data_IF_167754391993
#
_entry.id   IF_167754391993
#
_cell.length_a   1.000
_cell.length_b   1.000
_cell.length_c   1.000
_cell.angle_alpha   90.00
_cell.angle_beta   90.00
_cell.angle_gamma   90.00
#
_symmetry.space_group_name_H-M   'P 1'
#
loop_
_entity.id
_entity.type
_entity.pdbx_description
1 polymer ?
#
# COMPACT_ATOMS: atom_id res chain seq x y z
N UNK A 1 -0.76 -32.28 -1.88
CA UNK A 1 -0.26 -31.01 -2.38
C UNK A 1 -0.70 -29.90 -1.50
N UNK A 2 0.37 -28.71 -0.71
CA UNK A 2 0.16 -27.96 0.08
C UNK A 2 -0.32 -26.82 -0.60
N UNK A 3 -1.48 -26.36 -0.44
CA UNK A 3 -2.15 -24.87 -0.98
C UNK A 3 -1.16 -24.44 -0.15
N UNK A 4 0.13 -23.83 -0.89
CA UNK A 4 0.48 -22.42 0.01
C UNK A 4 -0.72 -21.01 -0.30
N UNK A 5 -0.95 -20.78 0.71
CA UNK A 5 -1.28 -19.63 1.30
C UNK A 5 -0.78 -18.43 0.86
N UNK A 6 -1.27 -18.23 -0.45
CA UNK A 6 -0.78 -16.81 -0.67
C UNK A 6 -0.84 -15.63 0.12
N UNK A 7 -0.05 -15.10 1.04
CA UNK A 7 0.43 -14.22 1.89
C UNK A 7 -0.35 -12.96 1.62
N UNK A 8 -1.52 -12.60 2.28
CA UNK A 8 -2.14 -11.39 1.39
C UNK A 8 -1.23 -9.99 1.85
N UNK A 9 -1.64 -9.00 1.23
CA UNK A 9 -0.50 -7.72 0.65
C UNK A 9 -0.48 -7.14 2.62
N UNK A 10 -1.62 -7.34 3.33
CA UNK A 10 -1.82 -6.90 4.53
C UNK A 10 -0.96 -7.69 5.37
N UNK A 11 -0.14 -8.85 5.23
CA UNK A 11 0.57 -9.27 5.97
C UNK A 11 2.28 -9.05 5.41
N UNK A 12 2.39 -8.13 4.26
CA UNK A 12 3.67 -7.65 4.32
C UNK A 12 3.51 -6.49 4.38
N UNK A 13 5.69 -5.65 4.43
CA UNK A 13 5.54 -4.26 4.94
C UNK A 13 6.50 -3.68 3.80
N UNK A 14 6.09 -3.04 3.38
CA UNK A 14 7.03 -2.26 2.52
C UNK A 14 8.07 -1.37 2.47
N UNK A 15 8.98 -1.04 2.43
CA UNK A 15 9.98 -0.38 3.09
C UNK A 15 10.80 0.44 2.00
N UNK A 16 10.92 2.17 1.65
CA UNK A 16 11.52 2.36 0.28
C UNK A 16 12.34 3.04 1.12
N UNK A 17 13.44 3.95 -0.04
CA UNK A 17 13.51 5.27 0.01
C UNK A 17 12.58 6.12 -0.15
N UNK A 18 13.36 7.41 0.42
CA UNK A 18 12.30 8.83 0.41
C UNK A 18 12.50 9.52 -1.25
N UNK A 19 11.40 9.19 -2.33
CA UNK A 19 11.34 10.10 -3.45
C UNK A 19 12.42 11.01 -3.97
N UNK A 20 12.86 11.37 -2.95
CA UNK A 20 13.85 12.93 -3.33
C UNK A 20 15.14 12.02 -3.82
N UNK A 21 15.07 11.21 -3.37
CA UNK A 21 16.44 10.38 -3.90
C UNK A 21 16.41 9.55 -4.66
N UNK A 22 15.51 9.48 -5.66
CA UNK A 22 15.43 8.78 -6.80
C UNK A 22 16.69 9.39 -7.37
N UNK A 23 17.46 8.17 -8.19
CA UNK A 23 18.44 8.12 -9.05
C UNK A 23 18.10 8.20 -10.32
N UNK A 24 18.74 8.91 -11.61
CA UNK A 24 18.59 9.10 -12.79
C UNK A 24 18.98 8.71 -14.13
N UNK A 25 20.55 9.19 -13.32
CA UNK A 25 22.18 8.84 -14.29
C UNK A 25 23.05 7.70 -13.10
N UNK A 26 23.85 7.27 -13.88
CA UNK A 26 25.02 6.86 -13.05
C UNK A 26 25.13 5.48 -12.74
N UNK A 27 25.97 5.01 -12.04
CA UNK A 27 25.74 2.80 -11.66
C UNK A 27 25.79 3.42 -10.11
N UNK A 28 24.60 2.84 -9.49
CA UNK A 28 24.69 2.39 -7.93
C UNK A 28 24.26 0.99 -7.58
N UNK A 29 24.74 1.28 -6.22
CA UNK A 29 25.18 -0.17 -5.51
C UNK A 29 24.49 0.05 -4.15
N UNK A 30 23.93 -1.02 -3.68
CA UNK A 30 23.41 -0.75 -1.82
C UNK A 30 23.50 -2.61 -1.72
N UNK A 31 23.48 -2.76 -0.77
CA UNK A 31 23.50 -3.88 0.27
C UNK A 31 21.91 -4.40 1.17
N UNK A 32 21.54 -5.74 1.27
CA UNK A 32 20.31 -5.95 2.09
C UNK A 32 21.05 -7.37 2.54
N UNK A 33 21.02 -7.65 4.05
CA UNK A 33 21.46 -8.98 4.51
C UNK A 33 20.04 -9.03 5.19
N UNK A 34 19.72 -10.68 4.66
CA UNK A 34 18.51 -11.30 4.77
C UNK A 34 19.03 -12.29 6.28
N UNK A 35 18.66 -11.48 7.18
CA UNK A 35 19.06 -11.97 9.01
C UNK A 35 18.23 -13.35 9.04
N UNK A 36 16.98 -13.08 8.49
CA UNK A 36 16.12 -14.12 8.83
C UNK A 36 15.94 -15.23 6.61
N UNK A 37 16.07 -16.11 6.79
CA UNK A 37 15.91 -16.65 5.13
C UNK A 37 13.77 -16.87 4.40
N UNK A 38 13.20 -16.07 5.07
CA UNK A 38 11.37 -16.56 4.99
C UNK A 38 11.38 -15.34 3.93
N UNK A 39 9.96 -15.27 3.77
CA UNK A 39 9.75 -14.17 2.23
C UNK A 39 9.86 -12.59 2.77
N UNK A 40 10.92 -12.41 1.68
CA UNK A 40 10.84 -11.10 1.29
C UNK A 40 11.55 -11.13 0.09
N UNK A 41 11.46 -9.57 -0.34
CA UNK A 41 11.61 -9.12 -1.84
C UNK A 41 13.04 -7.91 -1.75
N UNK A 42 13.83 -7.57 -2.53
CA UNK A 42 14.66 -6.47 -2.86
C UNK A 42 14.99 -6.07 -3.52
N UNK A 43 15.14 -5.20 -4.06
CA UNK A 43 15.39 -4.35 -5.35
C UNK A 43 15.68 -2.95 -5.26
N UNK A 44 14.62 -3.04 -6.76
CA UNK A 44 14.33 -1.13 -7.13
C UNK A 44 13.15 -0.75 -7.31
N UNK A 45 12.81 0.32 -7.13
CA UNK A 45 11.51 0.77 -7.54
C UNK A 45 11.29 2.20 -8.44
N UNK A 46 10.32 2.14 -8.76
CA UNK A 46 9.85 3.69 -8.88
C UNK A 46 9.06 4.32 -7.64
N UNK A 47 9.30 5.99 -8.18
CA UNK A 47 8.62 6.81 -6.71
C UNK A 47 7.34 6.50 -7.10
N UNK A 48 6.61 5.61 -7.87
CA UNK A 48 4.99 5.84 -8.40
C UNK A 48 4.73 4.53 -7.50
N UNK A 49 5.57 3.65 -7.26
CA UNK A 49 5.37 2.27 -6.59
C UNK A 49 4.46 2.23 -5.31
N UNK A 50 3.30 1.47 -5.63
CA UNK A 50 2.12 1.85 -4.76
C UNK A 50 2.22 0.41 -3.69
N UNK A 51 1.91 0.66 -2.17
CA UNK A 51 2.12 -0.04 -1.31
C UNK A 51 0.74 -0.78 -1.17
N UNK A 52 -0.28 -0.62 -1.81
CA UNK A 52 -1.31 -1.65 -2.01
C UNK A 52 -1.55 -2.79 -3.36
N UNK A 53 -0.28 -2.96 -4.26
CA UNK A 53 0.52 -3.52 -4.82
C UNK A 53 1.21 -4.12 -4.64
N UNK A 54 0.87 -5.75 -4.76
CA UNK A 54 1.95 -6.40 -4.58
C UNK A 54 3.57 -6.31 -5.23
N UNK A 55 4.60 -6.06 -4.28
CA UNK A 55 5.38 -5.56 -4.70
C UNK A 55 6.33 -6.71 -6.37
N UNK A 56 6.36 -5.81 -7.33
CA UNK A 56 6.78 -6.81 -8.66
C UNK A 56 5.96 -7.04 -9.42
N UNK A 57 4.29 -6.95 -8.56
CA UNK A 57 3.49 -7.78 -9.82
C UNK A 57 3.04 -6.76 -10.63
N UNK A 58 3.07 -4.90 -10.76
CA UNK A 58 3.17 -4.35 -11.89
C UNK A 58 4.41 -3.95 -12.21
N UNK A 59 4.77 -2.84 -13.23
CA UNK A 59 5.99 -2.20 -13.88
C UNK A 59 6.64 -1.11 -12.96
N UNK A 60 6.14 -1.05 -11.50
CA UNK A 60 7.13 -0.09 -10.99
C UNK A 60 7.74 -0.93 -9.85
N UNK A 61 8.22 -2.00 -9.62
CA UNK A 61 9.29 -2.20 -8.95
C UNK A 61 10.14 -3.81 -10.03
N UNK A 62 11.47 -4.06 -9.46
CA UNK A 62 12.56 -4.59 -10.22
C UNK A 62 12.65 -5.44 -9.00
N UNK A 63 12.53 -6.27 -8.63
CA UNK A 63 12.68 -7.16 -6.96
C UNK A 63 13.16 -8.49 -7.11
N UNK A 64 14.27 -8.54 -6.40
CA UNK A 64 14.81 -10.00 -6.41
C UNK A 64 13.66 -11.01 -5.01
N UNK A 65 13.54 -12.36 -5.54
CA UNK A 65 12.84 -12.80 -4.09
C UNK A 65 14.14 -13.74 -3.49
N UNK A 66 14.74 -13.84 -3.00
CA UNK A 66 15.88 -14.75 -2.31
C UNK A 66 14.81 -15.93 -1.49
N UNK A 67 13.88 -16.00 -1.19
CA UNK A 67 12.82 -17.21 -0.33
C UNK A 67 12.46 -18.24 -1.98
N UNK A 68 12.25 -17.51 -2.73
CA UNK A 68 11.65 -18.58 -3.75
C UNK A 68 12.73 -18.40 -5.07
N UNK A 69 14.02 -17.93 -4.68
CA UNK A 69 14.79 -17.79 -6.16
C UNK A 69 14.17 -16.91 -7.61
N UNK A 70 13.95 -16.00 -6.91
CA UNK A 70 13.08 -15.56 -7.88
C UNK A 70 12.87 -13.90 -8.49
N UNK A 71 13.12 -13.57 -10.19
CA UNK A 71 12.89 -11.76 -10.10
C UNK A 71 11.35 -11.50 -10.25
N UNK A 72 11.09 -10.27 -9.96
CA UNK A 72 9.64 -10.03 -9.85
C UNK A 72 9.94 -8.58 -10.75
N UNK A 73 9.26 -8.40 -11.80
CA UNK A 73 8.38 -7.15 -12.03
C UNK A 73 7.86 -7.59 -13.80
N UNK A 74 6.46 -7.52 -13.25
CA UNK A 74 5.24 -7.69 -13.69
C UNK A 74 5.05 -9.59 -14.18
N UNK A 75 5.03 -9.57 -12.80
CA UNK A 75 5.37 -11.23 -12.71
C UNK A 75 6.86 -11.80 -12.23
N UNK A 76 6.91 -13.34 -12.05
CA UNK A 76 7.57 -13.94 -11.26
C UNK A 76 8.77 -14.50 -12.56
N UNK A 77 9.65 -14.83 -12.22
CA UNK A 77 10.41 -15.71 -12.99
C UNK A 77 11.65 -16.19 -12.11
N UNK A 78 12.44 -17.57 -12.91
CA UNK A 78 13.17 -18.20 -11.47
C UNK A 78 14.55 -17.50 -11.69
N UNK A 79 14.77 -17.22 -10.93
CA UNK A 79 16.60 -16.37 -10.83
C UNK A 79 17.53 -16.76 -9.25
N UNK A 80 18.68 -17.07 -9.87
CA UNK A 80 19.85 -16.97 -9.16
C UNK A 80 19.43 -18.60 -8.31
N UNK A 81 19.46 -17.88 -6.98
CA UNK A 81 19.58 -19.52 -5.83
C UNK A 81 18.65 -19.09 -4.17
N UNK A 82 17.91 -19.64 -3.60
CA UNK A 82 17.78 -18.95 -2.59
C UNK A 82 18.36 -18.83 -1.41
N UNK A 83 18.22 -18.09 -0.69
CA UNK A 83 19.22 -17.10 -0.04
C UNK A 83 19.11 -18.29 1.45
N UNK A 84 20.02 -17.99 2.29
CA UNK A 84 20.08 -18.12 3.49
C UNK A 84 20.67 -17.27 4.78
N UNK A 85 20.03 -17.48 6.17
CA UNK A 85 20.31 -16.69 6.98
C UNK A 85 21.65 -16.38 7.21
N UNK A 86 21.60 -14.66 7.00
CA UNK A 86 23.12 -13.95 7.04
C UNK A 86 23.55 -13.76 5.53
N UNK A 87 22.84 -14.05 4.40
CA UNK A 87 23.27 -14.27 2.97
C UNK A 87 23.47 -12.34 2.79
N UNK A 88 24.10 -12.09 1.91
CA UNK A 88 23.95 -10.63 1.97
C UNK A 88 23.74 -10.06 0.05
N UNK A 89 22.71 -9.83 -0.23
CA UNK A 89 22.58 -9.79 -1.66
C UNK A 89 22.61 -8.08 -1.97
N UNK A 90 23.84 -8.24 -2.83
CA UNK A 90 24.14 -6.52 -3.45
C UNK A 90 23.50 -6.40 -4.72
N UNK A 91 22.20 -5.10 -4.80
CA UNK A 91 21.39 -4.49 -5.28
C UNK A 91 22.57 -3.80 -6.71
N UNK A 92 22.68 -3.77 -7.44
CA UNK A 92 23.25 -2.59 -8.48
C UNK A 92 22.34 -2.44 -9.49
N UNK A 93 22.03 -1.13 -10.21
CA UNK A 93 21.78 -0.44 -10.91
C UNK A 93 22.40 0.64 -12.16
N UNK A 94 22.40 -0.13 -13.35
CA UNK A 94 23.28 1.24 -14.55
C UNK A 94 22.46 1.31 -15.26
N UNK A 95 22.01 3.07 -14.89
CA UNK A 95 20.92 3.66 -15.37
C UNK A 95 21.97 4.50 -16.73
N UNK A 96 23.19 3.87 -17.24
CA UNK A 96 24.12 4.30 -18.87
C UNK A 96 23.71 2.61 -19.88
N UNK A 97 23.32 1.99 -19.14
CA UNK A 97 22.63 0.44 -19.90
C UNK A 97 21.26 -0.19 -19.57
N UNK A 98 21.21 0.57 -18.47
CA UNK A 98 19.40 0.29 -18.60
C UNK A 98 19.29 -1.26 -17.73
N UNK A 99 20.24 -1.80 -17.18
CA UNK A 99 20.20 -3.05 -16.90
C UNK A 99 20.53 -3.09 -14.72
N UNK A 100 20.12 -4.18 -14.64
CA UNK A 100 19.99 -4.21 -13.04
C UNK A 100 21.10 -6.30 -12.83
N UNK A 101 21.50 -5.83 -11.76
CA UNK A 101 22.29 -7.23 -11.53
C UNK A 101 21.84 -7.25 -10.02
N UNK A 102 21.89 -8.67 -9.37
CA UNK A 102 22.04 -8.97 -8.30
C UNK A 102 23.28 -9.73 -7.84
N UNK A 103 23.83 -9.72 -6.95
CA UNK A 103 24.74 -10.86 -6.18
C UNK A 103 24.31 -11.00 -4.74
N UNK A 104 24.99 -12.33 -4.21
CA UNK A 104 24.57 -13.00 -3.27
C UNK A 104 25.98 -13.70 -2.62
N UNK A 105 26.45 -12.78 -1.84
CA UNK A 105 27.92 -13.04 -0.74
C UNK A 105 29.10 -12.71 -1.87
N UNK A 106 28.55 -11.25 -2.67
CA UNK A 106 29.63 -11.36 -3.94
C UNK A 106 29.65 -12.20 -4.91
N UNK A 107 29.13 -13.12 -5.54
CA UNK A 107 28.69 -13.69 -6.77
C UNK A 107 27.39 -13.20 -7.42
N UNK A 108 27.86 -13.39 -8.60
CA UNK A 108 26.56 -13.13 -9.65
C UNK A 108 25.45 -13.94 -9.13
N UNK A 109 24.12 -13.49 -9.48
CA UNK A 109 23.32 -14.42 -9.53
C UNK A 109 22.78 -14.54 -11.34
N UNK A 110 22.46 -15.85 -11.10
CA UNK A 110 22.04 -15.80 -13.59
C UNK A 110 20.51 -16.45 -13.54
N UNK A 111 20.53 -15.80 -14.63
CA UNK A 111 19.75 -16.52 -15.33
C UNK A 111 18.93 -17.67 -15.88
N UNK A 112 18.12 -18.59 -15.96
CA UNK A 112 18.20 -19.86 -16.44
C UNK A 112 18.98 -19.72 -18.04
N UNK A 113 19.47 -18.82 -18.46
CA UNK A 113 19.58 -18.65 -19.61
C UNK A 113 21.38 -18.13 -19.54
N UNK A 114 21.59 -18.20 -18.34
CA UNK A 114 23.39 -18.03 -18.01
C UNK A 114 23.92 -16.57 -17.85
N UNK A 115 22.28 -15.54 -18.47
CA UNK A 115 22.92 -14.37 -17.99
C UNK A 115 23.12 -13.79 -16.76
N UNK A 116 23.90 -12.70 -16.37
CA UNK A 116 24.08 -11.81 -15.34
C UNK A 116 23.04 -10.76 -14.97
N UNK A 117 22.41 -10.48 -16.35
CA UNK A 117 21.73 -9.50 -16.31
C UNK A 117 20.30 -9.58 -16.04
N UNK A 118 19.73 -9.53 -14.81
CA UNK A 118 18.38 -9.55 -14.12
C UNK A 118 16.88 -9.06 -14.73
N UNK A 119 17.40 -7.46 -15.19
CA UNK A 119 16.42 -6.70 -15.59
C UNK A 119 17.52 -6.30 -16.71
N UNK A 120 16.59 -5.74 -18.19
CA UNK A 120 17.49 -4.96 -18.77
C UNK A 120 16.33 -3.75 -19.54
N UNK A 121 16.54 -2.74 -20.53
CA UNK A 121 15.63 -2.37 -21.25
C UNK A 121 14.77 -1.52 -20.42
N UNK A 122 15.00 -1.14 -19.57
CA UNK A 122 14.17 -0.33 -18.55
C UNK A 122 13.94 1.15 -18.89
N UNK A 123 12.49 1.54 -18.93
CA UNK A 123 12.63 3.33 -19.01
C UNK A 123 12.89 3.93 -17.65
N UNK A 124 13.76 4.67 -17.91
CA UNK A 124 14.19 5.61 -16.54
C UNK A 124 13.51 6.43 -15.91
N UNK A 125 12.23 6.86 -16.52
CA UNK A 125 11.26 7.87 -16.08
C UNK A 125 11.82 8.96 -14.46
N UNK A 126 10.93 8.62 -13.86
CA UNK A 126 11.48 9.79 -12.24
C UNK A 126 12.63 8.89 -11.82
N UNK A 127 12.90 7.90 -12.14
CA UNK A 127 14.28 7.24 -11.53
C UNK A 127 13.70 6.33 -10.31
N UNK A 128 15.09 5.57 -9.98
CA UNK A 128 14.56 4.78 -9.42
C UNK A 128 14.82 4.48 -7.63
N UNK A 129 14.64 3.99 -6.79
CA UNK A 129 14.95 4.31 -5.25
C UNK A 129 14.95 2.64 -4.77
N UNK A 130 15.84 2.60 -4.01
CA UNK A 130 15.93 1.00 -3.34
C UNK A 130 14.51 0.86 -2.22
N UNK A 131 14.25 -0.33 -2.31
CA UNK A 131 12.88 -0.90 -2.11
C UNK A 131 13.28 -2.32 -1.31
N UNK A 132 12.38 -2.85 -0.29
CA UNK A 132 12.50 -4.40 -0.19
C UNK A 132 11.02 -4.41 0.45
N UNK A 133 10.33 -5.26 0.84
CA UNK A 133 9.13 -5.75 1.61
C UNK A 133 9.88 -7.39 2.39
N UNK A 134 9.39 -7.28 3.47
CA UNK A 134 9.17 -8.38 4.57
C UNK A 134 7.89 -8.82 5.22
N UNK A 135 7.93 -10.46 4.77
CA UNK A 135 6.41 -11.25 5.10
C UNK A 135 6.70 -10.92 6.72
N UNK A 136 5.91 -12.12 7.47
CA UNK A 136 5.81 -11.99 8.80
C UNK A 136 6.52 -12.21 9.52
N UNK A 137 6.97 -12.11 10.24
CA UNK A 137 8.51 -12.35 11.55
C UNK A 137 9.48 -12.38 10.38
N UNK A 138 10.30 -11.97 9.50
CA UNK A 138 10.91 -11.58 9.01
C UNK A 138 11.79 -10.73 9.27
N UNK A 139 13.18 -10.74 9.13
CA UNK A 139 14.61 -9.60 9.47
C UNK A 139 15.38 -9.43 8.71
N UNK A 140 15.10 -7.98 7.66
CA UNK A 140 16.03 -7.70 7.03
C UNK A 140 16.73 -6.33 7.49
N UNK A 141 18.50 -6.02 6.84
CA UNK A 141 19.27 -5.11 7.16
C UNK A 141 19.33 -4.22 5.72
N UNK A 142 18.90 -3.16 5.43
CA UNK A 142 19.53 -2.65 4.55
C UNK A 142 20.58 -1.37 5.01
N UNK A 143 21.88 -1.80 3.92
CA UNK A 143 23.06 -0.69 3.82
C UNK A 143 22.91 -0.19 2.85
N UNK A 144 23.15 1.45 2.46
CA UNK A 144 23.12 2.07 1.74
C UNK A 144 24.36 2.78 1.52
N UNK A 145 25.39 2.50 1.91
CA UNK A 145 26.60 3.09 2.07
C UNK A 145 27.14 4.54 2.57
N UNK A 146 26.67 4.85 3.21
CA UNK A 146 27.16 6.04 3.83
C UNK A 146 28.32 6.22 4.15
N UNK A 147 28.44 5.05 5.18
CA UNK A 147 30.07 4.58 5.22
C UNK A 147 30.19 3.55 4.54
N UNK A 148 30.95 3.31 3.19
CA UNK A 148 31.29 2.42 2.17
C UNK A 148 32.24 1.12 2.96
N UNK A 149 32.86 1.48 4.02
CA UNK A 149 33.77 0.48 4.63
C UNK A 149 32.32 -0.59 5.23
N UNK A 150 31.54 -0.31 5.73
CA UNK A 150 30.39 -1.02 6.09
C UNK A 150 30.05 -2.08 4.97
N UNK A 151 30.38 -1.80 4.01
CA UNK A 151 29.69 -2.92 3.46
C UNK A 151 30.05 -3.99 3.24
N UNK A 152 30.28 -5.10 2.98
CA UNK A 152 30.99 -6.41 3.47
C UNK A 152 31.25 -7.30 2.17
N UNK A 153 30.34 -6.82 0.66
CA UNK A 153 31.00 -7.36 -0.60
C UNK A 153 30.99 -6.11 -1.74
N UNK A 154 31.14 -4.91 -1.45
CA UNK A 154 31.25 -3.83 -2.48
C UNK A 154 32.18 -3.87 -2.87
N UNK A 155 33.13 -4.51 -2.30
CA UNK A 155 34.78 -4.10 -3.20
C UNK A 155 35.24 -6.00 -4.11
N UNK A 156 34.25 -6.37 -4.24
CA UNK A 156 34.34 -7.53 -4.86
C UNK A 156 33.59 -7.28 -6.04
N UNK A 157 32.57 -7.06 -6.06
CA UNK A 157 31.55 -6.53 -7.23
C UNK A 157 31.44 -5.11 -8.01
N UNK A 158 30.84 -4.23 -6.52
CA UNK A 158 30.74 -3.42 -7.14
C UNK A 158 31.71 -1.86 -7.25
N UNK A 159 32.70 -1.92 -6.79
CA UNK A 159 33.80 -1.35 -7.03
C UNK A 159 34.48 -1.15 -7.94
N UNK A 160 34.61 -2.44 -8.47
CA UNK A 160 35.30 -2.92 -9.82
C UNK A 160 35.01 -3.04 -10.93
N UNK A 161 33.77 -2.33 -11.12
CA UNK A 161 32.46 -2.37 -12.36
C UNK A 161 32.25 -0.90 -12.00
N UNK A 162 32.73 -0.16 -11.46
CA UNK A 162 32.64 1.47 -11.13
C UNK A 162 31.27 2.04 -10.33
N UNK A 163 30.32 0.98 -9.71
CA UNK A 163 29.03 1.46 -8.80
C UNK A 163 29.46 2.48 -7.82
N UNK A 164 28.71 3.24 -7.65
CA UNK A 164 29.18 4.31 -6.49
C UNK A 164 27.91 3.36 -5.23
N UNK A 165 28.30 3.99 -3.71
CA UNK A 165 27.26 3.35 -3.27
C UNK A 165 26.10 4.47 -3.31
N UNK A 166 24.54 3.93 -3.27
CA UNK A 166 23.50 5.13 -2.64
C UNK A 166 23.47 6.03 -2.07
N UNK A 167 24.45 6.39 -0.90
CA UNK A 167 24.56 7.31 0.19
C UNK A 167 25.47 7.84 0.17
N UNK A 168 26.41 7.57 -0.78
CA UNK A 168 27.98 8.02 -0.70
C UNK A 168 27.67 9.48 -0.16
N UNK A 169 27.26 10.52 -0.89
CA UNK A 169 27.44 11.86 -1.26
C UNK A 169 26.18 12.46 -0.11
N UNK A 170 25.28 11.86 0.81
CA UNK A 170 24.54 12.21 1.71
C UNK A 170 25.35 12.44 3.05
N UNK A 171 24.97 13.84 3.66
CA UNK A 171 25.01 14.62 4.56
C UNK A 171 24.43 14.22 6.04
N UNK A 172 23.07 13.46 5.34
CA UNK A 172 22.24 13.12 6.58
C UNK A 172 21.78 11.76 6.29
N UNK A 173 21.27 10.69 7.26
CA UNK A 173 20.82 9.07 7.33
C UNK A 173 19.82 9.26 6.11
N UNK A 174 19.23 8.43 5.63
CA UNK A 174 18.84 8.08 4.13
C UNK A 174 17.21 7.92 5.27
N UNK A 175 16.42 8.69 4.74
CA UNK A 175 14.95 8.99 4.99
C UNK A 175 14.11 7.79 4.61
N UNK A 176 13.89 6.68 5.33
CA UNK A 176 12.80 5.85 4.74
C UNK A 176 11.52 5.69 5.27
N UNK A 177 10.77 5.36 4.01
CA UNK A 177 9.32 5.61 4.37
C UNK A 177 8.57 3.67 4.08
N UNK A 178 7.68 3.31 5.01
CA UNK A 178 7.32 2.25 5.00
C UNK A 178 5.79 1.93 4.98
N UNK A 179 4.82 1.05 4.43
CA UNK A 179 3.71 1.43 4.34
C UNK A 179 2.66 0.82 5.55
N UNK A 180 1.94 2.02 5.83
CA UNK A 180 0.71 2.35 7.30
C UNK A 180 0.08 0.84 6.91
N UNK A 181 -0.20 0.00 8.05
CA UNK A 181 -1.37 -1.01 8.09
C UNK A 181 -2.77 -0.44 8.48
N UNK A 182 -2.80 0.94 8.63
CA UNK A 182 -4.19 1.12 9.16
C UNK A 182 -4.91 2.30 8.26
N UNK A 183 -5.99 1.25 7.85
CA UNK A 183 -6.75 2.11 6.80
C UNK A 183 -7.14 3.50 7.14
N UNK A 184 -6.67 4.09 6.25
CA UNK A 184 -7.29 5.58 5.68
C UNK A 184 -8.41 5.61 4.81
N UNK A 185 -9.69 6.65 4.82
CA UNK A 185 -10.44 7.44 4.15
C UNK A 185 -9.32 7.97 2.90
N UNK A 186 -9.21 7.74 2.03
CA UNK A 186 -8.97 8.59 0.81
C UNK A 186 -10.00 8.99 -0.33
N UNK A 187 -10.20 9.88 -1.16
CA UNK A 187 -10.99 10.33 -1.81
C UNK A 187 -10.45 9.44 -3.54
N UNK A 188 -12.18 9.21 -3.36
CA UNK A 188 -12.16 8.40 -4.90
C UNK A 188 -11.51 8.61 -6.25
N UNK A 189 -10.34 8.13 -6.99
CA UNK A 189 -9.89 8.44 -8.19
C UNK A 189 -10.89 8.80 -9.55
N UNK A 190 -10.98 9.74 -9.79
CA UNK A 190 -11.87 9.99 -10.89
C UNK A 190 -11.52 8.97 -11.79
N UNK A 191 -10.64 8.12 -12.15
CA UNK A 191 -10.45 6.92 -13.09
C UNK A 191 -10.48 5.71 -12.55
N UNK A 192 -11.04 5.61 -11.27
CA UNK A 192 -11.21 4.14 -10.31
C UNK A 192 -12.05 2.92 -11.47
N UNK A 193 -11.37 2.04 -11.42
CA UNK A 193 -11.63 1.12 -12.27
C UNK A 193 -13.00 0.49 -11.93
N UNK A 194 -13.81 -0.17 -10.70
CA UNK A 194 -14.92 -0.24 -10.33
C UNK A 194 -15.66 0.85 -9.78
N UNK A 195 -15.64 2.29 -9.39
CA UNK A 195 -16.20 3.06 -8.99
C UNK A 195 -16.10 4.33 -9.75
N UNK A 196 -17.60 4.57 -9.72
CA UNK A 196 -17.53 5.96 -10.09
C UNK A 196 -18.73 7.16 -9.53
N UNK A 197 -18.21 7.97 -9.13
CA UNK A 197 -19.07 9.01 -8.41
C UNK A 197 -19.65 10.22 -9.10
N UNK A 198 -20.81 10.38 -9.66
CA UNK A 198 -21.79 11.51 -9.97
C UNK A 198 -23.00 12.42 -9.10
N UNK A 199 -21.92 13.33 -9.47
CA UNK A 199 -22.73 14.35 -8.78
C UNK A 199 -24.16 14.87 -9.76
N UNK A 200 -25.25 14.95 -9.08
CA UNK A 200 -26.25 15.26 -9.57
C UNK A 200 -27.25 16.01 -8.87
N UNK A 201 -27.23 17.46 -10.22
CA UNK A 201 -27.92 18.44 -9.83
C UNK A 201 -29.34 18.94 -9.41
N UNK A 202 -29.72 19.44 -8.36
CA UNK A 202 -31.00 19.57 -7.70
C UNK A 202 -32.04 19.98 -9.07
N UNK A 203 -32.99 19.35 -9.48
CA UNK A 203 -34.13 20.36 -10.12
C UNK A 203 -35.18 20.64 -9.19
N UNK A 204 -36.27 20.92 -10.11
CA UNK A 204 -37.43 21.77 -9.53
C UNK A 204 -38.29 19.93 -8.39
N UNK A 205 -38.01 18.83 -9.41
CA UNK A 205 -38.67 17.58 -8.80
C UNK A 205 -37.30 16.81 -7.78
N UNK A 206 -36.47 17.09 -7.89
CA UNK A 206 -35.47 16.29 -6.92
C UNK A 206 -34.24 17.01 -6.50
N UNK A 207 -34.37 16.70 -5.14
CA UNK A 207 -32.89 17.54 -4.35
C UNK A 207 -31.51 16.62 -5.35
N UNK A 208 -30.16 17.65 -5.35
CA UNK A 208 -28.63 17.14 -5.72
C UNK A 208 -28.84 15.96 -4.58
N UNK A 209 -28.01 15.69 -5.21
CA UNK A 209 -27.21 13.90 -5.00
C UNK A 209 -26.41 13.19 -5.00
N UNK A 210 -25.62 12.35 -4.77
CA UNK A 210 -24.32 11.73 -4.99
C UNK A 210 -24.73 10.47 -5.31
N UNK A 211 -24.43 9.88 -6.65
CA UNK A 211 -24.55 8.70 -7.07
C UNK A 211 -23.20 7.84 -7.20
N UNK A 212 -23.82 6.63 -6.72
CA UNK A 212 -22.50 5.86 -6.41
C UNK A 212 -22.97 4.88 -7.65
N UNK A 213 -21.83 4.68 -8.21
CA UNK A 213 -21.71 3.72 -9.67
C UNK A 213 -21.08 2.55 -9.78
N UNK A 214 -21.99 1.32 -9.13
CA UNK A 214 -20.34 0.28 -9.97
C UNK A 214 -20.06 -0.13 -11.03
N UNK A 215 -19.08 -0.26 -11.78
CA UNK A 215 -18.61 -0.08 -12.91
C UNK A 215 -18.59 -1.77 -13.35
N UNK A 216 -19.24 -2.46 -14.29
CA UNK A 216 -19.21 -3.73 -14.56
C UNK A 216 -18.52 -3.82 -15.98
N UNK A 217 -17.87 -4.55 -16.28
CA UNK A 217 -16.74 -4.77 -17.49
C UNK A 217 -17.46 -6.60 -17.69
N UNK A 218 -17.85 -6.92 -18.96
CA UNK A 218 -17.84 -8.12 -19.72
C UNK A 218 -17.77 -9.25 -19.28
N UNK A 219 -17.66 -9.46 -17.80
CA UNK A 219 -18.05 -10.69 -17.16
C UNK A 219 -19.08 -10.26 -15.72
N UNK A 220 -19.70 -11.63 -15.19
CA UNK A 220 -20.34 -11.70 -13.87
C UNK A 220 -20.24 -11.46 -13.11
N UNK A 221 -18.75 -11.42 -12.58
CA UNK A 221 -18.04 -11.41 -11.74
C UNK A 221 -18.39 -9.89 -10.62
N UNK A 222 -19.03 -10.16 -10.20
CA UNK A 222 -19.37 -8.83 -8.82
C UNK A 222 -18.24 -9.16 -7.75
N UNK A 223 -17.72 -8.28 -7.57
CA UNK A 223 -16.56 -8.02 -6.72
C UNK A 223 -17.93 -8.10 -5.21
N UNK A 224 -17.64 -8.58 -4.59
CA UNK A 224 -18.40 -9.14 -3.40
C UNK A 224 -17.81 -8.30 -2.08
N UNK A 225 -16.53 -7.79 -2.40
CA UNK A 225 -16.01 -7.06 -1.34
C UNK A 225 -16.65 -5.86 -0.64
N UNK A 226 -16.67 -5.61 0.73
CA UNK A 226 -17.42 -4.67 1.12
C UNK A 226 -16.91 -3.49 1.21
N UNK A 227 -17.24 -2.66 0.50
CA UNK A 227 -16.83 -0.92 0.51
C UNK A 227 -17.34 0.01 1.42
N UNK A 228 -16.39 0.58 2.06
CA UNK A 228 -16.66 1.90 2.94
C UNK A 228 -16.61 3.04 2.78
N UNK A 229 -17.98 3.52 2.87
CA UNK A 229 -17.63 5.39 2.11
C UNK A 229 -18.31 6.14 3.38
N UNK A 230 -16.72 7.66 3.07
CA UNK A 230 -16.97 8.34 4.33
C UNK A 230 -17.29 9.64 3.09
N UNK A 231 -18.33 10.36 3.72
CA UNK A 231 -17.74 12.11 3.46
C UNK A 231 -16.72 12.57 4.56
N UNK A 232 -16.63 13.62 3.77
CA UNK A 232 -15.26 14.42 4.50
C UNK A 232 -15.83 15.64 5.24
N UNK A 233 -16.71 15.63 5.54
CA UNK A 233 -17.70 17.16 6.23
C UNK A 233 -17.73 16.14 8.13
N UNK A 234 -17.27 17.24 8.98
CA UNK A 234 -18.03 17.02 10.31
C UNK A 234 -18.82 17.47 10.44
N UNK A 235 -19.49 17.08 11.78
CA UNK A 235 -20.69 17.81 11.80
C UNK A 235 -20.61 17.92 13.65
N UNK A 236 -20.59 19.12 13.82
CA UNK A 236 -19.98 19.89 15.16
C UNK A 236 -21.40 20.09 15.91
N UNK A 237 -21.76 19.30 17.08
CA UNK A 237 -22.29 19.98 17.99
C UNK A 237 -22.31 20.52 19.24
N UNK A 238 -23.08 21.20 18.91
CA UNK A 238 -23.04 22.73 20.02
C UNK A 238 -23.23 22.14 21.08
N UNK A 239 -22.54 22.60 22.53
CA UNK A 239 -22.45 21.90 23.73
C UNK A 239 -24.07 22.04 24.46
N UNK A 240 -24.93 23.20 23.81
CA UNK A 240 -26.38 23.08 24.79
C UNK A 240 -27.33 22.07 23.90
N UNK A 241 -26.77 21.78 22.92
CA UNK A 241 -27.67 20.61 22.61
C UNK A 241 -27.15 18.82 23.09
N UNK A 242 -26.14 19.05 23.65
CA UNK A 242 -26.35 17.33 24.11
C UNK A 242 -27.42 16.96 24.91
N UNK A 243 -28.27 16.82 24.51
CA UNK A 243 -29.39 15.57 25.19
C UNK A 243 -29.20 15.12 26.35
N UNK A 244 -29.40 15.34 27.69
CA UNK A 244 -29.74 14.77 28.50
C UNK A 244 -30.22 13.41 28.06
N UNK A 245 -29.77 12.53 28.00
CA UNK A 245 -29.33 11.33 27.74
C UNK A 245 -30.53 10.54 27.48
N UNK A 246 -31.28 10.34 26.39
CA UNK A 246 -32.34 8.81 25.79
C UNK A 246 -31.82 8.32 27.68
N UNK A 247 -33.15 8.43 28.17
CA UNK A 247 -33.03 7.40 29.31
C UNK A 247 -33.03 6.04 29.48
N UNK A 248 -31.55 5.39 29.95
CA UNK A 248 -31.51 4.49 29.94
C UNK A 248 -32.86 3.57 30.74
N UNK A 249 -33.53 2.32 29.64
CA UNK A 249 -34.33 1.99 29.86
C UNK A 249 -33.73 1.52 31.06
N UNK A 250 -34.04 1.03 32.49
CA UNK A 250 -33.82 -0.10 33.43
C UNK A 250 -34.17 -1.26 32.94
N UNK A 251 -33.12 -2.17 32.87
CA UNK A 251 -33.77 -3.53 32.79
C UNK A 251 -34.14 -3.87 34.21
N UNK A 252 -35.36 -3.88 33.96
CA UNK A 252 -36.34 -4.69 34.77
C UNK A 252 -36.14 -6.06 35.73
N UNK A 253 -34.68 -5.87 36.02
CA UNK A 253 -34.52 -7.29 37.02
C UNK A 253 -35.31 -7.91 37.87
N UNK A 254 -36.96 -8.14 37.38
CA UNK A 254 -37.21 -8.63 38.14
C UNK A 254 -37.10 -10.44 38.07
N UNK A 255 -37.32 -10.72 39.47
CA UNK A 255 -36.85 -12.82 39.74
C UNK A 255 -37.51 -13.49 38.81
N UNK A 256 -36.05 -13.88 38.27
CA UNK A 256 -36.02 -15.13 37.17
C UNK A 256 -37.22 -16.14 37.59
N UNK A 257 -38.45 -16.42 37.16
CA UNK A 257 -38.81 -17.70 36.99
C UNK A 257 -39.17 -18.45 35.11
N UNK A 258 -38.46 -19.41 35.34
CA UNK A 258 -38.17 -20.11 34.22
C UNK A 258 -39.33 -20.32 33.57
N UNK A 259 -40.36 -20.56 32.48
CA UNK A 259 -40.55 -21.36 31.76
C UNK A 259 -40.57 -20.75 29.86
N UNK A 260 -40.30 -21.97 29.08
CA UNK A 260 -39.96 -21.42 27.35
C UNK A 260 -40.95 -21.42 26.74
N UNK A 261 -40.71 -20.40 25.59
CA UNK A 261 -41.86 -20.17 24.72
C UNK A 261 -41.43 -18.89 23.81
N UNK A 262 -40.73 -19.54 22.29
CA UNK A 262 -41.20 -18.99 21.02
C UNK A 262 -40.87 -17.84 20.56
N UNK A 263 -39.84 -16.61 20.17
CA UNK A 263 -40.24 -15.09 20.07
C UNK A 263 -40.66 -15.24 18.61
N UNK A 264 -41.24 -14.73 18.09
CA UNK A 264 -41.75 -14.29 16.68
C UNK A 264 -41.63 -12.78 16.28
N UNK A 265 -40.60 -12.50 15.50
CA UNK A 265 -40.26 -11.75 15.04
C UNK A 265 -41.34 -10.75 14.34
N UNK A 266 -41.66 -9.41 14.96
CA UNK A 266 -42.77 -8.44 14.60
C UNK A 266 -42.17 -7.20 14.38
N UNK A 267 -41.50 -7.14 12.57
CA UNK A 267 -41.10 -5.82 12.35
C UNK A 267 -41.65 -4.47 12.71
N UNK A 268 -40.95 -3.35 13.19
CA UNK A 268 -41.75 -2.01 13.34
C UNK A 268 -41.32 -1.29 12.56
N UNK A 269 -42.67 -0.71 12.05
CA UNK A 269 -42.58 0.70 10.86
C UNK A 269 -42.66 1.84 11.74
N UNK A 270 -41.31 2.98 11.05
CA UNK A 270 -41.35 3.79 11.87
C UNK A 270 -42.76 5.05 11.65
N UNK A 271 -43.90 4.89 12.50
CA UNK A 271 -44.56 6.34 12.37
C UNK A 271 -44.56 8.05 12.22
N UNK A 272 -44.39 8.22 11.15
CA UNK A 272 -44.64 9.65 10.79
C UNK A 272 -45.36 10.62 12.03
N UNK A 273 -45.16 11.50 12.31
CA UNK A 273 -45.75 12.91 12.96
C UNK A 273 -44.64 13.25 13.76
N UNK A 274 -44.34 14.38 13.34
CA UNK A 274 -44.11 15.38 13.41
C UNK A 274 -44.77 16.47 14.13
N UNK A 275 -45.20 16.98 15.19
CA UNK A 275 -46.26 18.18 15.39
C UNK A 275 -45.94 19.56 14.57
N UNK A 276 -46.02 20.23 13.75
CA UNK A 276 -45.28 21.79 13.41
C UNK A 276 -45.23 22.90 14.55
N UNK A 277 -44.61 23.20 14.34
CA UNK A 277 -44.26 24.73 14.92
C UNK A 277 -43.98 26.07 13.81
N UNK A 278 -45.06 26.52 13.63
CA UNK A 278 -45.41 27.99 13.46
C UNK A 278 -43.58 29.02 13.16
N UNK A 279 -44.09 29.53 11.92
CA UNK A 279 -43.45 30.69 10.89
C UNK A 279 -43.03 31.44 12.07
N UNK A 280 -41.69 32.32 11.67
CA UNK A 280 -41.14 33.64 12.34
C UNK A 280 -40.26 33.91 11.16
N UNK A 281 -40.86 34.73 10.23
CA UNK A 281 -39.97 35.40 9.30
C UNK A 281 -38.72 35.99 9.33
N UNK A 282 -37.67 35.73 8.71
CA UNK A 282 -36.76 36.21 9.27
C UNK A 282 -36.14 37.19 7.36
N UNK A 283 -36.29 38.40 7.51
CA UNK A 283 -36.33 39.15 6.34
C UNK A 283 -34.39 39.02 5.98
N UNK A 284 -34.21 37.86 4.91
CA UNK A 284 -32.43 38.20 4.70
C UNK A 284 -32.12 39.25 3.74
N UNK A 285 -32.01 40.50 3.68
CA UNK A 285 -31.43 41.28 2.98
C UNK A 285 -29.71 40.71 2.47
N UNK A 286 -29.42 40.71 1.15
CA UNK A 286 -29.09 40.34 0.54
C UNK A 286 -27.61 42.04 0.79
N UNK A 287 -26.36 41.89 0.99
CA UNK A 287 -25.22 42.72 0.85
C UNK A 287 -24.48 42.22 -0.25
N UNK A 288 -24.43 43.85 -1.27
CA UNK A 288 -23.56 43.82 -2.52
C UNK A 288 -22.31 44.13 -2.35
N UNK A 289 -21.41 43.42 -2.62
CA UNK A 289 -19.92 43.57 -3.13
C UNK A 289 -19.35 42.92 -2.78
#
# INVERSE_FOLDING_TARGET
GETVEKIGIDKIRFFRVEETYAVKTGKWYFEFEAVTAGEMRVGWARPACRPDIELGADRNAFVFNGYKAQCWNQGAAYFGRTWQPGDVVGCMIDMNDKSMIFTVNGELLITNSGSELAFTDFDIEDGFIPICCLGLSQIGRMNFGKDATTFKYYTMCGLQEGFEPFSVNMNRDVAMWFSKRLPQFVPVPKDHNHIEITRIDGTVDSPPCLKVTHKTFGTQNCITEMTYYRLSIPIEFQPAYKHEGIPHMASDDGPQNADAGKAKLRGGKLSRDFPGVREERESVKKSTM
#
